data_IF_507215062261
#
_entry.id   IF_507215062261
#
_cell.length_a   1.000
_cell.length_b   1.000
_cell.length_c   1.000
_cell.angle_alpha   90.00
_cell.angle_beta   90.00
_cell.angle_gamma   90.00
#
_symmetry.space_group_name_H-M   'P 1'
#
loop_
_entity.id
_entity.type
_entity.pdbx_description
1 polymer ?
#
# COMPACT_ATOMS: atom_id res chain seq x y z
N UNK A 1 9.37 0.29 -9.95
CA UNK A 1 9.00 0.77 -8.78
C UNK A 1 9.12 -0.04 -7.33
N UNK A 2 8.68 0.15 -6.19
CA UNK A 2 9.03 -0.51 -4.72
C UNK A 2 7.38 -0.28 -4.21
N UNK A 3 7.30 -1.50 -3.93
CA UNK A 3 6.00 -1.29 -3.02
C UNK A 3 6.35 -1.98 -1.45
N UNK A 4 6.10 -0.91 -0.87
CA UNK A 4 6.22 -1.11 0.98
C UNK A 4 4.92 -1.33 1.22
N UNK A 5 5.26 -2.04 2.35
CA UNK A 5 4.23 -2.68 3.26
C UNK A 5 4.45 -3.16 4.88
N UNK A 6 3.41 -3.07 5.33
CA UNK A 6 3.70 -3.97 6.58
C UNK A 6 3.27 -5.64 7.14
N UNK A 7 4.85 -6.36 7.16
CA UNK A 7 4.93 -7.94 6.96
C UNK A 7 3.80 -8.15 8.15
N UNK A 8 4.07 -7.70 9.21
CA UNK A 8 3.16 -8.08 10.67
C UNK A 8 2.64 -7.75 10.72
N UNK A 9 1.48 -6.72 10.07
CA UNK A 9 0.01 -6.68 9.75
C UNK A 9 -0.63 -8.18 8.91
N UNK A 10 -1.54 -9.32 9.75
CA UNK A 10 -1.67 -10.54 8.60
C UNK A 10 -2.35 -10.39 7.27
N UNK A 11 -3.48 -9.24 7.37
CA UNK A 11 -4.59 -9.17 6.48
C UNK A 11 -3.63 -8.03 5.39
N UNK A 12 -2.59 -7.29 5.55
CA UNK A 12 -1.80 -6.74 4.32
C UNK A 12 -0.72 -7.61 3.93
N UNK A 13 -0.22 -8.53 4.56
CA UNK A 13 0.64 -9.32 4.48
C UNK A 13 0.13 -10.18 2.98
N UNK A 14 -1.61 -11.03 3.79
CA UNK A 14 -2.26 -11.68 2.99
C UNK A 14 -2.48 -11.02 1.47
N UNK A 15 -2.69 -9.64 1.74
CA UNK A 15 -2.86 -8.34 0.40
C UNK A 15 -1.76 -9.07 -0.96
N UNK A 16 -0.44 -8.71 0.01
CA UNK A 16 0.85 -8.07 -0.68
C UNK A 16 1.04 -9.63 -0.93
N UNK A 17 1.02 -11.21 -0.58
CA UNK A 17 1.35 -12.03 -0.51
C UNK A 17 0.34 -12.56 -1.87
N UNK A 18 -0.59 -11.97 -1.95
CA UNK A 18 -1.68 -12.49 -3.35
C UNK A 18 -1.27 -11.61 -4.54
N UNK A 19 -0.75 -10.28 -4.38
CA UNK A 19 -0.39 -9.23 -5.11
C UNK A 19 1.04 -10.05 -5.78
N UNK A 20 2.20 -10.51 -5.28
CA UNK A 20 3.16 -11.05 -5.68
C UNK A 20 2.90 -12.50 -6.56
N UNK A 21 1.93 -12.95 -6.47
CA UNK A 21 1.31 -14.36 -7.44
C UNK A 21 1.29 -13.86 -9.08
N UNK A 22 0.77 -12.34 -8.95
CA UNK A 22 -0.04 -11.61 -10.11
C UNK A 22 1.13 -11.20 -10.45
N UNK A 23 1.78 -10.42 -10.15
CA UNK A 23 2.72 -9.43 -10.41
C UNK A 23 4.38 -9.72 -9.81
N UNK A 24 4.86 -10.70 -10.27
CA UNK A 24 6.40 -10.64 -9.69
C UNK A 24 7.40 -10.16 -9.57
N UNK A 25 7.41 -9.27 -10.87
CA UNK A 25 8.41 -8.15 -11.38
C UNK A 25 8.38 -6.84 -10.62
N UNK A 26 7.62 -7.01 -9.55
CA UNK A 26 7.89 -5.78 -9.02
C UNK A 26 8.16 -5.95 -7.52
N UNK A 27 9.21 -4.73 -7.07
CA UNK A 27 10.22 -4.71 -5.76
C UNK A 27 8.79 -5.19 -4.67
N UNK A 28 9.06 -5.62 -3.67
CA UNK A 28 8.00 -5.86 -2.51
C UNK A 28 8.81 -5.88 -1.34
N UNK A 29 8.56 -5.03 -0.21
CA UNK A 29 10.00 -4.55 0.39
C UNK A 29 8.94 -4.53 1.72
N UNK A 30 9.16 -5.57 2.38
CA UNK A 30 8.22 -5.53 4.12
C UNK A 30 9.21 -4.47 5.08
N UNK A 31 8.70 -3.92 5.26
CA UNK A 31 8.60 -2.51 6.33
C UNK A 31 8.94 -3.16 7.65
N UNK A 32 8.53 -4.13 8.06
CA UNK A 32 8.60 -4.48 9.32
C UNK A 32 10.11 -5.38 9.34
N UNK A 33 10.68 -5.21 8.39
CA UNK A 33 12.22 -6.32 8.48
C UNK A 33 13.11 -5.48 8.55
N UNK A 34 12.83 -4.48 7.46
CA UNK A 34 13.79 -3.70 6.76
C UNK A 34 14.31 -2.13 6.62
N UNK A 35 14.26 -1.58 6.81
CA UNK A 35 14.07 -0.12 6.33
C UNK A 35 15.14 0.30 5.15
N UNK A 36 13.91 0.79 3.83
CA UNK A 36 14.46 1.28 2.88
C UNK A 36 15.06 2.68 2.56
N UNK A 37 16.28 3.13 2.18
CA UNK A 37 16.15 5.03 2.00
C UNK A 37 15.32 5.80 1.62
N UNK A 38 14.51 5.16 0.37
CA UNK A 38 13.50 5.50 -0.17
C UNK A 38 12.43 6.22 0.88
N UNK A 39 12.19 5.69 1.77
CA UNK A 39 11.05 5.94 2.94
C UNK A 39 11.47 6.22 4.70
N UNK A 40 13.14 6.08 4.48
CA UNK A 40 13.45 6.39 6.43
C UNK A 40 13.36 7.78 6.67
N UNK A 41 12.37 8.72 5.71
CA UNK A 41 12.79 9.83 6.47
C UNK A 41 11.40 9.82 7.13
N UNK A 42 10.06 8.89 6.83
CA UNK A 42 8.91 9.17 7.73
C UNK A 42 8.35 8.23 8.35
N UNK A 43 8.01 8.62 9.30
CA UNK A 43 7.97 7.70 11.16
C UNK A 43 7.26 6.34 10.84
N UNK A 44 8.31 5.50 11.93
CA UNK A 44 7.13 4.04 12.18
C UNK A 44 6.07 3.79 11.62
N UNK A 45 5.26 5.33 12.63
CA UNK A 45 3.94 5.31 12.75
C UNK A 45 3.05 5.32 11.37
N UNK A 46 3.78 6.18 10.53
CA UNK A 46 2.93 6.28 9.50
C UNK A 46 2.92 5.00 8.64
N UNK A 47 4.55 4.81 8.54
CA UNK A 47 4.75 3.21 7.38
C UNK A 47 4.06 2.24 8.06
N UNK A 48 3.72 2.54 9.13
CA UNK A 48 2.68 0.62 9.34
C UNK A 48 1.52 1.23 9.32
N UNK A 49 0.88 2.31 9.24
CA UNK A 49 -0.22 2.25 9.20
C UNK A 49 -1.16 2.56 7.55
N UNK A 50 -0.03 2.78 6.71
CA UNK A 50 -0.30 3.14 5.25
C UNK A 50 0.57 2.43 4.36
N UNK A 51 0.15 2.01 3.44
CA UNK A 51 1.04 1.31 2.24
C UNK A 51 1.89 2.38 1.48
N UNK A 52 3.05 2.00 1.19
CA UNK A 52 3.89 3.25 0.18
C UNK A 52 3.97 2.59 -1.12
N UNK A 53 3.97 3.44 -2.18
CA UNK A 53 4.79 3.20 -3.39
C UNK A 53 5.76 3.82 -3.92
N UNK A 54 6.37 3.31 -4.24
CA UNK A 54 7.52 4.46 -4.87
C UNK A 54 7.83 4.22 -6.26
N UNK A 55 7.18 4.86 -7.60
CA UNK A 55 7.75 4.95 -8.49
C UNK A 55 7.46 6.55 -9.53
N UNK A 56 8.43 6.08 -10.49
CA UNK A 56 9.05 7.16 -11.41
C UNK A 56 9.50 8.45 -10.27
N UNK A 57 10.22 8.34 -9.28
CA UNK A 57 11.15 9.04 -8.43
C UNK A 57 9.38 10.18 -7.79
N UNK A 58 8.81 9.28 -7.28
CA UNK A 58 7.52 10.10 -6.74
C UNK A 58 7.33 8.62 -5.65
N UNK A 59 6.90 9.52 -4.30
CA UNK A 59 6.33 8.68 -3.32
C UNK A 59 5.24 8.57 -3.39
N UNK A 60 4.29 7.77 -3.27
CA UNK A 60 2.74 7.75 -2.80
C UNK A 60 2.47 6.57 -2.08
N UNK A 61 1.43 7.45 -1.22
CA UNK A 61 1.02 7.02 0.22
C UNK A 61 -0.77 6.77 0.37
N UNK A 62 -0.97 5.45 1.15
CA UNK A 62 -2.05 5.32 1.46
C UNK A 62 -3.15 4.51 0.34
N UNK A 63 -4.02 5.35 -0.02
CA UNK A 63 -5.19 4.48 -0.92
C UNK A 63 -4.32 5.06 -2.22
N UNK A 64 -3.62 6.12 -2.78
CA UNK A 64 -3.02 6.22 -3.68
C UNK A 64 -1.86 4.81 -4.34
N UNK A 65 -1.15 4.31 -3.51
CA UNK A 65 -0.55 3.83 -3.72
C UNK A 65 -1.19 2.50 -4.40
N UNK A 66 -2.48 2.21 -3.73
CA UNK A 66 -3.17 1.12 -4.67
C UNK A 66 -3.50 1.50 -5.89
N UNK A 67 -3.84 2.43 -6.42
CA UNK A 67 -4.47 3.01 -7.49
C UNK A 67 -2.91 2.77 -8.47
N UNK A 68 -2.12 3.27 -7.97
CA UNK A 68 -0.77 3.41 -8.87
C UNK A 68 -0.20 1.46 -8.91
N UNK A 69 -0.20 0.87 -8.01
CA UNK A 69 -0.13 -0.71 -7.96
C UNK A 69 -0.68 -1.23 -8.57
N UNK A 70 -2.06 -1.43 -8.77
CA UNK A 70 -3.65 -1.75 -9.60
C UNK A 70 -3.32 -1.59 -11.34
N UNK A 71 -3.09 -0.55 -11.58
CA UNK A 71 -2.77 0.34 -13.02
C UNK A 71 -1.65 -0.61 -13.45
N UNK A 72 -0.44 -1.44 -12.72
CA UNK A 72 0.22 -2.33 -13.24
C UNK A 72 -0.05 -3.81 -13.28
N UNK A 73 -1.27 -3.91 -12.88
CA UNK A 73 -1.84 -5.13 -12.62
C UNK A 73 -3.26 -5.17 -13.55
N UNK A 74 -3.08 -6.20 -15.02
CA UNK A 74 -3.76 -6.50 -15.91
C UNK A 74 -5.04 -6.31 -15.59
N UNK A 75 -5.74 -7.02 -14.77
CA UNK A 75 -6.99 -7.47 -13.94
C UNK A 75 -7.62 -6.68 -13.03
N UNK A 76 -7.08 -5.80 -12.15
CA UNK A 76 -7.13 -4.38 -11.23
C UNK A 76 -7.04 -3.50 -12.09
N UNK A 77 -6.42 -3.11 -13.39
CA UNK A 77 -6.43 -1.89 -14.14
C UNK A 77 -7.68 -1.35 -14.27
N UNK A 78 -8.67 -1.99 -14.47
CA UNK A 78 -9.70 -1.36 -14.91
C UNK A 78 -10.53 -0.50 -13.50
N UNK A 79 -10.22 -1.33 -12.53
CA UNK A 79 -10.80 -1.00 -10.76
C UNK A 79 -9.85 0.22 -10.70
N UNK A 80 -8.73 0.29 -10.86
CA UNK A 80 -8.06 1.66 -10.96
C UNK A 80 -8.39 2.95 -11.29
N UNK A 81 -8.40 2.85 -13.14
CA UNK A 81 -9.44 3.30 -13.97
C UNK A 81 -10.46 3.90 -12.58
N UNK A 82 -11.66 3.45 -12.94
CA UNK A 82 -12.40 3.70 -12.51
C UNK A 82 -12.77 4.55 -10.82
N UNK A 83 -11.63 3.68 -10.23
CA UNK A 83 -11.52 4.79 -9.11
C UNK A 83 -10.47 5.92 -8.82
N UNK A 84 -10.37 6.32 -9.97
CA UNK A 84 -9.35 7.30 -10.42
C UNK A 84 -10.41 8.71 -10.40
N UNK A 85 -11.44 8.73 -10.94
CA UNK A 85 -12.57 9.26 -11.16
C UNK A 85 -12.75 10.08 -9.64
N UNK A 86 -12.65 11.79 -9.84
CA UNK A 86 -13.08 12.44 -8.63
C UNK A 86 -13.50 12.15 -7.85
N UNK A 87 -15.07 11.55 -7.57
CA UNK A 87 -15.98 10.80 -7.10
C UNK A 87 -15.74 9.66 -6.35
N UNK A 88 -15.45 8.64 -6.98
CA UNK A 88 -14.53 7.54 -6.16
C UNK A 88 -13.67 7.11 -5.76
N UNK A 89 -12.71 8.53 -6.33
CA UNK A 89 -11.24 8.77 -5.74
C UNK A 89 -11.32 8.98 -4.22
N UNK A 90 -12.21 10.24 -4.11
CA UNK A 90 -12.57 10.39 -2.64
C UNK A 90 -13.19 9.55 -2.27
N UNK A 91 -13.74 8.79 -2.21
CA UNK A 91 -14.78 7.79 -1.40
C UNK A 91 -13.71 6.56 -1.21
N UNK A 92 -12.92 6.78 -2.36
CA UNK A 92 -11.82 4.97 -2.25
C UNK A 92 -10.95 5.81 -0.86
N UNK A 93 -10.41 6.53 -0.86
CA UNK A 93 -9.61 7.82 0.27
C UNK A 93 -10.57 7.03 1.77
N UNK A 94 -11.93 7.29 1.91
CA UNK A 94 -12.47 8.04 3.09
C UNK A 94 -12.15 6.32 3.57
N UNK A 95 -12.83 5.18 2.71
CA UNK A 95 -12.74 3.97 2.90
C UNK A 95 -11.88 3.13 3.35
N UNK A 96 -10.17 3.77 2.78
CA UNK A 96 -9.03 3.24 2.82
C UNK A 96 -8.46 3.85 3.94
N UNK A 97 -9.02 5.02 4.72
CA UNK A 97 -8.43 5.20 5.78
C UNK A 97 -9.12 5.04 6.83
N UNK A 98 -10.29 4.52 6.98
CA UNK A 98 -10.62 3.76 7.99
C UNK A 98 -10.53 2.51 8.48
N UNK A 99 -10.27 2.19 6.81
CA UNK A 99 -9.79 0.45 7.16
C UNK A 99 -8.35 0.52 7.96
N UNK A 100 -7.63 1.57 7.29
CA UNK A 100 -6.08 1.62 7.73
C UNK A 100 -5.78 1.99 9.36
N UNK A 101 -6.57 2.71 9.56
CA UNK A 101 -6.95 2.94 11.44
C UNK A 101 -7.45 1.64 11.74
N UNK A 102 -8.19 1.06 11.73
CA UNK A 102 -8.84 -0.11 11.93
C UNK A 102 -7.78 -1.29 12.35
N UNK A 103 -7.55 -1.47 11.17
CA UNK A 103 -6.08 -2.37 11.12
C UNK A 103 -4.94 -2.13 11.58
N UNK A 104 -4.36 -0.49 11.78
CA UNK A 104 -3.19 0.13 12.68
C UNK A 104 -3.72 -0.53 14.45
N UNK A 105 -4.87 -0.23 14.69
CA UNK A 105 -5.22 -0.29 15.97
C UNK A 105 -4.75 -1.63 16.43
N UNK A 106 -5.96 -2.92 15.40
CA UNK A 106 -6.18 -4.17 15.99
C UNK A 106 -4.59 -5.05 15.86
N UNK A 107 -3.47 -4.30 15.18
CA UNK A 107 -1.93 -4.75 15.25
C UNK A 107 -1.04 -3.64 15.85
N UNK A 108 -1.71 -2.60 16.75
CA UNK A 108 -0.66 -2.12 17.69
C UNK A 108 0.54 -2.69 18.52
N UNK A 109 -0.14 -3.78 18.41
CA UNK A 109 1.20 -4.93 19.65
C UNK A 109 1.84 -5.55 18.99
N UNK A 110 2.24 -5.09 17.34
CA UNK A 110 2.78 -6.00 16.54
C UNK A 110 3.57 -5.25 15.82
N UNK A 111 3.74 -3.84 16.49
CA UNK A 111 4.43 -2.64 15.76
C UNK A 111 5.64 -2.74 16.35
#
# INVERSE_FOLDING_TARGET
MKVYYNGSCNICNAEISHYKKIKKNINYIDISKSMDKDISHLSKKNLFRRMHVYDQGKLFIGSESFLVLWEKMPKLRYLAMFLKLPIFRQLWNVIYELAAIILYLKNKSKL
#
